data_IF_045005513886
#
_entry.id   IF_045005513886
#
_cell.length_a   1.000
_cell.length_b   1.000
_cell.length_c   1.000
_cell.angle_alpha   90.00
_cell.angle_beta   90.00
_cell.angle_gamma   90.00
#
_symmetry.space_group_name_H-M   'P 1'
#
loop_
_entity.id
_entity.type
_entity.pdbx_description
1 polymer ?
#
# COMPACT_ATOMS: atom_id res chain seq x y z
N UNK A 1 30.89 1.33 -29.91
CA UNK A 1 31.11 0.12 -29.00
C UNK A 1 30.41 0.47 -27.67
N UNK A 2 28.81 1.00 -27.58
CA UNK A 2 28.64 1.19 -25.80
C UNK A 2 26.95 1.10 -26.06
N UNK A 3 26.49 0.54 -26.19
CA UNK A 3 24.57 0.42 -26.41
C UNK A 3 24.11 1.20 -24.99
N UNK A 4 23.31 2.38 -24.81
CA UNK A 4 23.29 2.99 -23.81
C UNK A 4 21.62 1.96 -24.25
N UNK A 5 21.62 0.79 -23.17
CA UNK A 5 20.50 0.07 -22.69
C UNK A 5 19.23 1.03 -22.17
N UNK A 6 18.51 1.46 -22.86
CA UNK A 6 17.20 2.31 -21.97
C UNK A 6 16.93 1.11 -21.79
N UNK A 7 16.71 1.78 -19.69
CA UNK A 7 16.18 0.59 -18.83
C UNK A 7 15.07 1.30 -18.98
N UNK A 8 13.91 0.36 -19.56
CA UNK A 8 12.36 0.28 -19.43
C UNK A 8 12.18 0.50 -18.02
N UNK A 9 12.51 1.10 -16.78
CA UNK A 9 11.98 1.00 -15.85
C UNK A 9 11.03 0.88 -15.64
N UNK A 10 10.55 0.09 -15.47
CA UNK A 10 9.15 -0.21 -14.18
C UNK A 10 8.61 0.71 -13.40
N UNK A 11 7.77 1.64 -13.31
CA UNK A 11 7.64 2.67 -12.45
C UNK A 11 6.92 1.95 -11.07
N UNK A 12 7.90 2.53 -10.47
CA UNK A 12 7.26 2.04 -8.82
C UNK A 12 8.23 0.78 -7.85
N UNK A 13 9.76 0.36 -8.58
CA UNK A 13 10.28 -0.27 -7.41
C UNK A 13 10.77 0.79 -6.56
N UNK A 14 10.68 0.64 -5.04
CA UNK A 14 11.07 1.17 -3.86
C UNK A 14 12.19 1.32 -4.18
N UNK A 15 13.47 3.07 -4.09
CA UNK A 15 14.79 3.39 -4.11
C UNK A 15 14.97 2.88 -2.41
N UNK A 16 15.36 1.62 -2.21
CA UNK A 16 15.77 1.80 -0.40
C UNK A 16 17.08 2.30 -0.45
N UNK A 17 17.57 3.11 0.81
CA UNK A 17 18.70 3.94 0.61
C UNK A 17 19.57 3.06 1.92
N UNK A 18 18.75 2.65 2.52
CA UNK A 18 19.80 1.91 3.38
C UNK A 18 19.19 0.33 3.79
N UNK A 19 20.38 -0.17 4.06
CA UNK A 19 20.17 -1.54 4.25
C UNK A 19 19.61 -2.27 4.95
N UNK A 20 18.83 -1.61 6.08
CA UNK A 20 17.85 -2.31 6.78
C UNK A 20 16.55 -2.06 6.61
N UNK A 21 16.41 -1.18 5.27
CA UNK A 21 14.79 -1.07 4.73
C UNK A 21 15.17 -2.49 3.61
N UNK A 22 15.84 -2.69 3.09
CA UNK A 22 15.61 -3.76 2.13
C UNK A 22 15.33 -5.21 2.88
N UNK A 23 16.19 -5.45 4.23
CA UNK A 23 16.04 -6.29 5.20
C UNK A 23 14.88 -6.82 5.22
N UNK A 24 14.17 -5.29 6.03
CA UNK A 24 12.78 -5.48 6.32
C UNK A 24 11.58 -5.58 5.51
N UNK A 25 12.11 -5.19 4.04
CA UNK A 25 11.00 -5.00 3.10
C UNK A 25 11.02 -7.03 2.78
N UNK A 26 11.90 -7.25 2.44
CA UNK A 26 12.18 -8.95 2.25
C UNK A 26 11.47 -9.70 3.50
N UNK A 27 11.39 -9.24 4.46
CA UNK A 27 10.99 -10.06 5.67
C UNK A 27 9.47 -9.80 5.68
N UNK A 28 9.11 -8.60 5.60
CA UNK A 28 7.32 -8.36 5.27
C UNK A 28 6.68 -8.94 4.13
N UNK A 29 7.26 -9.31 3.17
CA UNK A 29 7.13 -9.66 1.46
C UNK A 29 7.52 -11.37 1.53
N UNK A 30 8.07 -12.28 2.68
CA UNK A 30 8.11 -12.99 3.21
C UNK A 30 7.00 -13.80 3.75
N UNK A 31 6.61 -13.39 4.88
CA UNK A 31 5.34 -12.63 5.96
C UNK A 31 4.36 -13.19 5.29
N UNK A 32 4.12 -12.09 4.50
CA UNK A 32 2.90 -12.35 3.57
C UNK A 32 3.15 -13.41 2.44
N UNK A 33 3.75 -13.71 1.99
CA UNK A 33 3.93 -15.27 0.85
C UNK A 33 4.11 -16.41 1.62
N UNK A 34 4.12 -16.56 2.96
CA UNK A 34 4.19 -17.88 4.12
C UNK A 34 2.66 -17.90 3.83
N UNK A 35 2.33 -19.53 3.47
CA UNK A 35 1.06 -20.20 3.79
C UNK A 35 1.54 -21.21 4.97
N UNK A 36 0.28 -21.09 6.26
CA UNK A 36 -0.35 -19.78 6.68
C UNK A 36 0.13 -18.56 7.09
N UNK A 37 -0.05 -17.11 6.77
CA UNK A 37 0.33 -15.97 6.81
C UNK A 37 0.85 -15.53 8.18
N UNK A 38 2.06 -15.48 8.32
CA UNK A 38 2.25 -15.01 9.60
C UNK A 38 1.70 -13.46 9.83
N UNK A 39 0.56 -13.39 9.97
CA UNK A 39 -0.04 -12.44 10.95
C UNK A 39 0.49 -11.90 12.16
N UNK A 40 1.26 -12.45 12.88
CA UNK A 40 1.94 -12.06 14.25
C UNK A 40 3.07 -11.46 14.18
N UNK A 41 4.25 -11.78 13.14
CA UNK A 41 5.08 -11.18 12.90
C UNK A 41 4.89 -9.82 11.84
N UNK A 42 3.93 -9.86 11.12
CA UNK A 42 3.15 -8.82 10.11
C UNK A 42 3.14 -7.45 10.99
N UNK A 43 2.35 -8.10 12.52
CA UNK A 43 1.49 -6.86 13.30
C UNK A 43 3.37 -6.16 14.01
N UNK A 44 3.74 -6.97 14.34
CA UNK A 44 5.40 -6.62 14.83
C UNK A 44 5.97 -5.98 14.17
N UNK A 45 6.26 -5.69 12.52
CA UNK A 45 6.79 -5.36 11.64
C UNK A 45 6.41 -4.14 11.27
N UNK A 46 5.13 -3.86 11.36
CA UNK A 46 4.43 -2.76 11.11
C UNK A 46 3.97 -1.94 12.33
N UNK A 47 4.54 -2.28 13.22
CA UNK A 47 4.58 -1.36 14.83
C UNK A 47 6.03 -0.99 14.65
N UNK A 48 7.19 -1.88 14.47
CA UNK A 48 8.24 -1.05 14.04
C UNK A 48 8.57 0.14 12.98
N UNK A 49 9.97 0.43 13.61
CA UNK A 49 10.25 2.07 12.59
C UNK A 49 10.19 1.55 11.24
N UNK A 50 9.71 2.62 10.90
CA UNK A 50 9.69 2.81 9.13
C UNK A 50 8.10 1.93 9.32
N UNK A 51 7.59 1.51 9.95
CA UNK A 51 6.16 0.69 9.51
C UNK A 51 6.21 0.06 8.73
N UNK A 52 4.74 -0.08 7.46
CA UNK A 52 5.03 -0.48 6.19
C UNK A 52 5.46 0.01 5.16
N UNK A 53 7.01 -0.08 4.78
CA UNK A 53 7.71 0.60 4.15
C UNK A 53 7.57 1.43 2.67
N UNK A 54 6.72 1.04 1.98
CA UNK A 54 6.03 1.20 0.87
C UNK A 54 4.40 1.04 0.39
N UNK A 55 4.04 2.31 0.10
CA UNK A 55 2.81 1.29 -0.77
C UNK A 55 2.35 0.14 -1.57
N UNK A 56 3.15 -0.43 -1.50
CA UNK A 56 2.82 -1.36 -2.29
C UNK A 56 2.76 -2.59 -1.10
N UNK A 57 3.56 -2.66 -0.46
CA UNK A 57 3.83 -3.30 0.71
C UNK A 57 2.38 -2.74 2.04
N UNK A 58 1.59 -1.83 1.81
CA UNK A 58 0.30 -1.52 2.88
C UNK A 58 -0.68 -2.33 2.09
N UNK A 59 -0.40 -1.95 0.34
CA UNK A 59 -1.61 -2.43 0.20
C UNK A 59 -1.75 -3.86 0.18
N UNK A 60 -0.86 -4.54 -0.05
CA UNK A 60 -0.72 -6.16 0.03
C UNK A 60 -0.98 -7.20 2.00
N UNK A 61 -0.37 -5.76 2.65
CA UNK A 61 -0.21 -6.33 4.04
C UNK A 61 -1.46 -5.99 5.10
N UNK A 62 -2.47 -4.73 4.39
CA UNK A 62 -3.48 -4.19 5.01
C UNK A 62 -4.35 -5.01 4.61
N UNK A 63 -4.41 -5.56 3.49
CA UNK A 63 -5.57 -6.54 3.02
C UNK A 63 -5.50 -8.25 3.31
N UNK A 64 -4.37 -8.40 4.19
CA UNK A 64 -4.03 -9.26 4.74
C UNK A 64 -4.29 -9.29 6.34
N UNK A 65 -4.17 -8.54 7.14
CA UNK A 65 -3.82 -7.73 8.03
C UNK A 65 -5.95 -7.33 8.91
N UNK A 66 -6.60 -7.15 7.73
CA UNK A 66 -7.69 -6.58 8.02
C UNK A 66 -8.55 -7.96 7.65
N UNK A 67 -8.01 -8.88 7.32
CA UNK A 67 -8.97 -10.51 6.28
C UNK A 67 -9.78 -9.98 5.49
N UNK A 68 -9.51 -8.81 4.59
CA UNK A 68 -10.11 -8.87 3.20
C UNK A 68 -9.80 -9.29 2.39
N UNK A 69 -10.76 -10.30 1.58
CA UNK A 69 -10.61 -10.74 0.60
C UNK A 69 -10.93 -9.77 -0.65
N UNK A 70 -9.76 -9.85 -1.48
CA UNK A 70 -9.71 -9.31 -2.72
C UNK A 70 -10.42 -9.57 -3.56
N UNK A 71 -10.78 -10.93 -3.41
CA UNK A 71 -11.38 -11.40 -4.68
C UNK A 71 -13.37 -11.22 -4.30
N UNK A 72 -13.87 -10.72 -3.33
CA UNK A 72 -15.12 -10.41 -2.63
C UNK A 72 -15.23 -9.12 -2.77
N UNK A 73 -14.97 -8.20 -3.90
CA UNK A 73 -14.94 -6.55 -3.68
C UNK A 73 -16.09 -6.56 -3.68
N UNK A 74 -17.16 -5.51 -3.28
CA UNK A 74 -18.77 -5.05 -3.50
C UNK A 74 -18.88 -4.83 -4.86
N UNK A 75 -19.84 -4.73 -5.39
CA UNK A 75 -19.83 -3.66 -6.91
C UNK A 75 -19.67 -2.15 -6.88
N UNK A 76 -19.89 -1.31 -7.47
CA UNK A 76 -19.94 -0.23 -7.53
C UNK A 76 -21.01 0.32 -6.97
N UNK A 77 -21.13 0.66 -6.04
CA UNK A 77 -22.49 1.30 -5.00
C UNK A 77 -23.13 2.53 -5.86
N UNK A 78 -24.54 2.13 -6.00
CA UNK A 78 -25.07 3.13 -7.15
C UNK A 78 -25.32 4.44 -6.56
N UNK A 79 -24.54 5.59 -6.96
CA UNK A 79 -24.54 6.89 -6.46
C UNK A 79 -25.82 8.03 -6.07
N UNK A 80 -26.74 7.17 -5.99
CA UNK A 80 -27.93 7.68 -5.90
C UNK A 80 -28.37 7.78 -4.41
N UNK A 81 -27.49 8.55 -3.63
CA UNK A 81 -27.18 8.28 -2.25
C UNK A 81 -28.00 9.71 -1.58
N UNK A 82 -28.75 9.79 -0.23
CA UNK A 82 -29.18 11.31 0.42
C UNK A 82 -28.12 12.18 0.38
N UNK A 83 -26.94 11.05 0.79
CA UNK A 83 -25.65 12.04 1.21
C UNK A 83 -24.76 12.09 0.28
N UNK A 84 -24.90 12.32 -0.66
CA UNK A 84 -24.09 12.41 -1.78
C UNK A 84 -23.40 13.73 -1.85
N UNK A 85 -24.50 14.70 -1.68
CA UNK A 85 -23.76 16.61 -1.45
C UNK A 85 -23.04 16.58 -0.23
N UNK A 86 -23.20 15.96 0.90
CA UNK A 86 -22.97 16.14 2.05
C UNK A 86 -21.18 15.33 2.00
N UNK A 87 -21.04 14.57 1.54
CA UNK A 87 -19.52 13.79 1.00
C UNK A 87 -18.95 14.62 0.37
N UNK A 88 -19.84 15.29 -0.68
CA UNK A 88 -18.56 15.82 -2.01
C UNK A 88 -18.42 16.96 -1.09
N UNK A 89 -19.35 17.35 0.22
CA UNK A 89 -19.02 19.00 0.53
C UNK A 89 -17.73 18.68 1.74
N UNK A 90 -17.08 17.40 2.13
CA UNK A 90 -16.25 16.97 2.99
C UNK A 90 -15.01 16.66 2.49
N UNK A 91 -14.96 15.54 1.14
CA UNK A 91 -14.37 15.38 0.19
C UNK A 91 -13.27 16.73 -0.67
N UNK A 92 -14.14 18.15 -0.68
CA UNK A 92 -13.58 19.46 -0.98
C UNK A 92 -13.17 19.97 0.02
N UNK A 93 -13.44 20.01 1.40
CA UNK A 93 -12.76 20.71 2.57
C UNK A 93 -11.34 19.67 2.96
N UNK A 94 -11.21 18.50 2.38
CA UNK A 94 -9.81 17.93 2.71
C UNK A 94 -8.96 18.30 1.61
N UNK A 95 -9.45 18.15 0.40
CA UNK A 95 -8.61 18.51 -1.01
C UNK A 95 -7.80 19.08 -0.60
N UNK A 96 -7.66 20.35 -0.10
CA UNK A 96 -6.21 20.88 -0.04
C UNK A 96 -5.36 20.88 0.80
N UNK A 97 -5.55 19.54 1.71
CA UNK A 97 -4.70 18.81 2.75
C UNK A 97 -4.29 18.02 2.19
N UNK A 98 -4.71 17.29 0.76
CA UNK A 98 -4.55 15.88 -0.11
C UNK A 98 -3.29 16.46 -0.90
N UNK A 99 -3.15 17.30 -1.40
CA UNK A 99 -2.42 17.92 -2.13
C UNK A 99 -1.07 17.47 -1.53
N UNK A 100 -0.68 17.51 -0.67
CA UNK A 100 0.66 17.60 0.01
C UNK A 100 1.11 16.33 0.17
N UNK A 101 0.39 14.96 -0.39
CA UNK A 101 0.99 14.34 -0.40
C UNK A 101 0.62 13.15 -2.12
N UNK A 102 0.81 14.12 -3.02
CA UNK A 102 0.95 13.46 -4.46
C UNK A 102 2.25 13.84 -4.37
#
# INVERSE_FOLDING_TARGET
MAAEGGKDILPDLPTFTEDWEVHKFQSIMESISSDPVDITSLRGQAITKGGLLCNELRRRAWTKLLGINIYNIPSYPHLDHKDKNQVILDVNRCEPYLKCFS
#
